data_IF_837557866722
#
_entry.id   IF_837557866722
#
_cell.length_a   1.000
_cell.length_b   1.000
_cell.length_c   1.000
_cell.angle_alpha   90.00
_cell.angle_beta   90.00
_cell.angle_gamma   90.00
#
_symmetry.space_group_name_H-M   'P 1'
#
loop_
_entity.id
_entity.type
_entity.pdbx_description
1 polymer ?
#
# COMPACT_ATOMS: atom_id res chain seq x y z
N UNK A 1 3.42 7.44 -26.12
CA UNK A 1 3.61 7.78 -24.70
C UNK A 1 2.52 6.55 -24.89
N UNK A 2 1.53 6.09 -25.31
CA UNK A 2 1.21 4.70 -25.87
C UNK A 2 2.21 3.69 -25.08
N UNK A 3 2.84 3.91 -26.48
CA UNK A 3 3.85 2.73 -26.58
C UNK A 3 4.65 2.18 -25.44
N UNK A 4 4.94 3.63 -24.68
CA UNK A 4 6.17 3.02 -23.16
C UNK A 4 5.08 2.39 -22.02
N UNK A 5 3.99 3.26 -22.10
CA UNK A 5 2.88 1.88 -21.37
C UNK A 5 2.96 0.79 -21.49
N UNK A 6 2.49 0.55 -22.82
CA UNK A 6 2.34 -0.74 -22.82
C UNK A 6 3.85 -2.01 -23.47
N UNK A 7 4.94 -1.28 -22.88
CA UNK A 7 5.93 -2.43 -22.91
C UNK A 7 5.84 -3.29 -21.89
N UNK A 8 6.40 -4.34 -21.96
CA UNK A 8 6.53 -5.69 -21.07
C UNK A 8 7.06 -5.33 -20.14
N UNK A 9 8.22 -4.33 -19.84
CA UNK A 9 8.71 -3.28 -18.69
C UNK A 9 7.87 -2.86 -17.71
N UNK A 10 7.10 -2.29 -18.29
CA UNK A 10 5.76 -1.15 -17.55
C UNK A 10 4.73 -2.36 -17.33
N UNK A 11 4.26 -2.93 -17.85
CA UNK A 11 3.42 -4.36 -17.31
C UNK A 11 3.84 -4.83 -16.52
N UNK A 12 5.43 -5.11 -16.07
CA UNK A 12 5.81 -6.07 -15.30
C UNK A 12 5.79 -5.20 -13.99
N UNK A 13 6.50 -4.06 -14.02
CA UNK A 13 6.23 -3.68 -12.87
C UNK A 13 5.09 -3.30 -12.05
N UNK A 14 3.94 -2.72 -13.08
CA UNK A 14 2.78 -2.48 -12.34
C UNK A 14 2.05 -3.95 -11.81
N UNK A 15 2.13 -4.84 -12.96
CA UNK A 15 1.53 -6.28 -11.86
C UNK A 15 2.10 -6.54 -10.80
N UNK A 16 3.28 -6.48 -10.89
CA UNK A 16 4.05 -7.15 -9.43
C UNK A 16 3.55 -6.57 -7.82
N UNK A 17 3.22 -4.87 -8.37
CA UNK A 17 2.80 -4.06 -6.95
C UNK A 17 1.01 -4.84 -6.77
N UNK A 18 0.52 -5.37 -7.61
CA UNK A 18 -1.27 -5.86 -7.31
C UNK A 18 -0.83 -7.27 -6.79
N UNK A 19 0.13 -7.43 -5.92
CA UNK A 19 0.32 -8.68 -5.38
C UNK A 19 0.27 -8.35 -3.74
N UNK A 20 -1.20 -8.79 -2.89
CA UNK A 20 -1.50 -8.06 -1.36
C UNK A 20 -0.50 -9.43 -0.36
N UNK A 21 0.25 -8.45 0.27
CA UNK A 21 0.63 -9.86 1.19
C UNK A 21 -0.63 -10.38 2.60
N UNK A 22 -0.09 -11.39 3.22
CA UNK A 22 -1.13 -11.99 3.65
C UNK A 22 -1.70 -11.18 4.82
N UNK A 23 -0.56 -10.71 5.40
CA UNK A 23 -0.97 -9.66 6.76
C UNK A 23 -2.25 -8.33 6.24
N UNK A 24 -2.03 -8.31 5.18
CA UNK A 24 -2.98 -7.11 4.65
C UNK A 24 -4.40 -7.59 4.58
N UNK A 25 -4.51 -9.08 3.63
CA UNK A 25 -5.17 -9.29 3.54
C UNK A 25 -7.02 -9.59 4.92
N UNK A 26 -5.79 -10.05 5.76
CA UNK A 26 -7.29 -9.53 7.41
C UNK A 26 -6.60 -8.70 7.93
N UNK A 27 -6.12 -7.68 7.33
CA UNK A 27 -5.89 -6.28 8.37
C UNK A 27 -7.15 -5.17 7.81
N UNK A 28 -7.74 -5.00 9.26
CA UNK A 28 -8.70 -3.52 9.63
C UNK A 28 -8.46 -2.80 9.07
N UNK A 29 -7.46 -2.21 8.20
CA UNK A 29 -6.56 -1.13 8.35
C UNK A 29 -6.68 -0.86 6.09
N UNK A 30 -7.20 -2.53 6.08
CA UNK A 30 -6.67 -2.39 4.70
C UNK A 30 -7.34 -1.33 3.10
N UNK A 31 -8.50 -0.92 3.79
CA UNK A 31 -8.85 -0.39 3.01
C UNK A 31 -8.64 0.97 3.09
N UNK A 32 -7.86 1.24 4.04
CA UNK A 32 -7.40 3.08 4.01
C UNK A 32 -6.10 2.71 3.28
N UNK A 33 -5.23 1.80 3.88
CA UNK A 33 -4.04 1.72 3.61
C UNK A 33 -3.55 1.33 2.30
N UNK A 34 -3.80 -0.24 1.73
CA UNK A 34 -4.04 -0.59 1.05
C UNK A 34 -2.72 -1.38 0.91
N UNK A 35 -1.77 -1.32 1.77
CA UNK A 35 -0.74 -2.19 1.49
C UNK A 35 0.77 -1.07 1.40
N UNK A 36 0.32 0.27 1.23
CA UNK A 36 1.27 1.09 1.22
C UNK A 36 2.34 1.63 0.00
N UNK A 37 3.12 1.92 0.06
CA UNK A 37 3.89 2.14 -1.63
C UNK A 37 4.53 1.03 -1.79
N UNK A 38 4.45 0.64 -2.94
CA UNK A 38 5.64 -0.67 -3.42
C UNK A 38 7.19 -0.84 -2.86
N UNK A 39 7.89 0.76 -3.54
CA UNK A 39 9.22 0.63 -2.89
C UNK A 39 9.27 0.46 -1.44
N UNK A 40 8.60 0.47 -0.49
CA UNK A 40 8.63 -0.24 0.54
C UNK A 40 8.27 -1.26 1.23
N UNK A 41 7.83 -2.09 0.40
CA UNK A 41 7.84 -3.75 0.14
C UNK A 41 8.79 -4.09 -0.38
N UNK A 42 10.32 -3.53 -1.01
CA UNK A 42 10.84 -4.07 -1.83
C UNK A 42 12.24 -4.10 -1.08
N UNK A 43 12.21 -5.22 -0.64
CA UNK A 43 13.32 -5.60 0.29
C UNK A 43 14.78 -5.95 -0.37
N UNK A 44 14.52 -6.43 -1.55
CA UNK A 44 16.26 -6.40 -2.43
C UNK A 44 16.12 -6.39 -4.02
N UNK A 45 16.62 -6.38 -5.05
CA UNK A 45 16.01 -6.65 -6.00
C UNK A 45 15.69 -8.23 -6.34
N UNK A 46 15.27 -8.52 -7.44
CA UNK A 46 14.62 -9.88 -7.80
C UNK A 46 14.12 -10.40 -6.63
N UNK A 47 13.76 -9.87 -5.41
CA UNK A 47 12.72 -10.43 -4.28
C UNK A 47 11.69 -9.84 -4.36
N UNK A 48 10.51 -11.22 -4.02
CA UNK A 48 9.01 -11.30 -4.22
C UNK A 48 8.74 -9.70 -3.01
N UNK A 49 7.53 -8.75 -3.63
CA UNK A 49 7.52 -8.02 -2.39
C UNK A 49 7.10 -8.49 -1.45
N UNK A 50 7.51 -8.23 -0.68
CA UNK A 50 7.02 -8.29 1.08
C UNK A 50 6.35 -7.19 1.66
N UNK A 51 5.87 -7.50 3.18
CA UNK A 51 4.97 -6.60 4.13
C UNK A 51 6.15 -5.48 3.71
N UNK A 52 5.00 -4.18 3.94
CA UNK A 52 5.42 -2.70 4.13
C UNK A 52 6.23 -2.37 5.36
N UNK A 53 7.47 -2.04 5.14
CA UNK A 53 8.23 -1.91 6.41
C UNK A 53 8.00 -0.42 7.28
N UNK A 54 7.30 -0.09 6.94
CA UNK A 54 6.38 0.80 7.96
C UNK A 54 4.71 0.29 8.10
N UNK A 55 4.62 -1.03 8.12
CA UNK A 55 2.62 -1.52 8.32
C UNK A 55 2.87 -0.94 10.07
N UNK A 56 3.63 -1.68 10.68
CA UNK A 56 3.32 -1.11 12.05
C UNK A 56 3.06 0.14 12.83
N UNK A 57 4.11 0.93 12.11
CA UNK A 57 3.48 2.55 12.50
C UNK A 57 2.10 2.74 11.80
N UNK A 58 1.99 2.20 10.35
CA UNK A 58 0.71 2.46 10.36
C UNK A 58 -0.97 1.98 11.11
N UNK A 59 -0.27 0.79 11.14
CA UNK A 59 -1.43 0.01 12.53
C UNK A 59 -1.61 1.12 13.93
N UNK A 60 -0.11 1.41 14.02
CA UNK A 60 -0.34 2.22 15.69
C UNK A 60 -0.98 3.75 15.07
N UNK A 61 -0.39 4.41 14.29
CA UNK A 61 -1.13 5.51 13.71
C UNK A 61 -2.06 5.36 13.20
N UNK A 62 -2.85 4.71 12.67
CA UNK A 62 -4.34 4.25 12.69
C UNK A 62 -5.31 4.47 14.13
N UNK A 63 -5.04 3.48 14.62
CA UNK A 63 -5.77 2.94 16.17
C UNK A 63 -5.69 4.42 16.81
N UNK A 64 -4.67 4.98 16.17
CA UNK A 64 -4.59 6.56 17.64
C UNK A 64 -5.09 7.59 17.05
N UNK A 65 -4.78 7.67 15.43
CA UNK A 65 -5.74 9.02 14.62
C UNK A 65 -7.02 8.63 14.16
N UNK A 66 -7.33 7.38 13.64
CA UNK A 66 -8.27 7.18 13.07
C UNK A 66 -9.88 8.12 13.58
N UNK A 67 -10.24 7.87 14.71
CA UNK A 67 -11.58 8.47 15.21
C UNK A 67 -11.38 10.56 14.75
N UNK A 68 -10.29 11.12 14.66
CA UNK A 68 -10.43 12.13 14.72
C UNK A 68 -10.16 12.59 13.03
N UNK A 69 -9.65 11.95 12.22
CA UNK A 69 -9.43 11.35 10.69
C UNK A 69 -10.84 11.54 10.34
N UNK A 70 -11.95 10.71 10.65
CA UNK A 70 -13.69 10.52 10.53
C UNK A 70 -14.16 12.01 11.04
N UNK A 71 -13.73 12.61 12.03
CA UNK A 71 -14.35 13.62 12.46
C UNK A 71 -14.31 14.85 11.46
N UNK A 72 -12.67 15.03 10.77
CA UNK A 72 -12.16 15.81 9.90
C UNK A 72 -12.96 16.08 8.81
N UNK A 73 -13.06 14.44 8.16
CA UNK A 73 -13.71 14.09 6.99
C UNK A 73 -15.34 14.48 6.97
N UNK A 74 -16.12 14.39 8.25
CA UNK A 74 -17.42 14.81 8.23
C UNK A 74 -17.40 16.49 8.72
N UNK A 75 -16.56 17.16 8.55
CA UNK A 75 -16.87 18.59 9.05
C UNK A 75 -15.96 19.65 7.75
N UNK A 76 -15.15 19.01 6.93
CA UNK A 76 -14.81 19.39 5.80
C UNK A 76 -15.59 19.84 4.59
N UNK A 77 -17.07 19.72 4.68
CA UNK A 77 -18.25 19.54 3.37
C UNK A 77 -18.38 21.03 3.47
#
# INVERSE_FOLDING_TARGET
MKELFETNKNHEFIKESFKVHEECKKCKWFRLCKGGCRRCRDPKEDSALELNYYCQSYKEFFEYAFPRLINISKNIK
#
